data_IF_328801346684
#
_entry.id   IF_328801346684
#
_cell.length_a   1.000
_cell.length_b   1.000
_cell.length_c   1.000
_cell.angle_alpha   90.00
_cell.angle_beta   90.00
_cell.angle_gamma   90.00
#
_symmetry.space_group_name_H-M   'P 1'
#
loop_
_entity.id
_entity.type
_entity.pdbx_description
1 polymer ?
#
# COMPACT_ATOMS: atom_id res chain seq x y z
N UNK A 1 17.03 -11.00 -13.79
CA UNK A 1 16.07 -11.11 -12.66
C UNK A 1 14.44 -11.00 -13.52
N UNK A 2 13.53 -11.80 -12.52
CA UNK A 2 12.33 -11.56 -13.62
C UNK A 2 11.63 -10.42 -12.04
N UNK A 3 11.10 -9.14 -12.22
CA UNK A 3 10.36 -8.64 -10.86
C UNK A 3 9.01 -8.84 -11.04
N UNK A 4 7.90 -9.25 -10.22
CA UNK A 4 6.13 -8.85 -10.16
C UNK A 4 6.19 -7.88 -9.20
N UNK A 5 5.06 -7.08 -9.92
CA UNK A 5 4.46 -6.26 -9.01
C UNK A 5 3.36 -6.82 -8.59
N UNK A 6 2.67 -6.59 -7.91
CA UNK A 6 0.80 -7.06 -7.84
C UNK A 6 0.15 -5.46 -7.45
N UNK A 7 -0.76 -5.46 -8.17
CA UNK A 7 -1.22 -4.24 -8.42
C UNK A 7 -1.99 -4.15 -7.30
N UNK A 8 -2.26 -3.06 -6.73
CA UNK A 8 -3.28 -2.44 -5.45
C UNK A 8 -4.17 -1.76 -5.90
N UNK A 9 -5.06 -2.41 -5.93
CA UNK A 9 -6.42 -1.23 -6.76
C UNK A 9 -7.72 -1.41 -5.55
N UNK A 10 -9.10 -0.53 -6.32
CA UNK A 10 -10.05 -0.54 -5.54
C UNK A 10 -11.34 -0.78 -6.83
N UNK A 11 -10.49 -1.60 -6.93
CA UNK A 11 -11.59 -2.44 -8.23
C UNK A 11 -11.86 -1.86 -9.64
N UNK A 12 -12.09 -0.60 -9.76
CA UNK A 12 -12.18 0.18 -10.81
C UNK A 12 -11.14 1.49 -10.78
N UNK A 13 -10.02 1.65 -10.02
CA UNK A 13 -9.28 2.79 -9.82
C UNK A 13 -8.03 2.24 -9.05
N UNK A 14 -6.70 2.13 -9.68
CA UNK A 14 -5.48 2.38 -9.51
C UNK A 14 -5.43 2.99 -7.90
N UNK A 15 -4.73 2.13 -7.32
CA UNK A 15 -3.87 2.63 -5.96
C UNK A 15 -2.93 3.22 -6.31
N UNK A 16 -2.82 4.78 -5.19
CA UNK A 16 -1.27 5.65 -5.66
C UNK A 16 -0.55 4.89 -5.46
N UNK A 17 -0.24 4.16 -3.82
CA UNK A 17 1.00 3.04 -3.52
C UNK A 17 1.51 2.43 -4.93
N UNK A 18 0.68 1.54 -5.75
CA UNK A 18 1.39 0.59 -6.60
C UNK A 18 2.38 1.40 -7.58
N UNK A 19 2.11 3.07 -7.56
CA UNK A 19 2.92 3.59 -8.65
C UNK A 19 4.20 4.03 -8.08
N UNK A 20 4.64 4.05 -6.73
CA UNK A 20 5.40 4.05 -5.86
C UNK A 20 6.25 2.77 -5.74
N UNK A 21 5.47 1.30 -5.52
CA UNK A 21 5.99 0.28 -5.81
C UNK A 21 6.35 -0.43 -6.88
N UNK A 22 6.07 0.50 -8.02
CA UNK A 22 6.61 0.33 -9.55
C UNK A 22 7.74 1.36 -10.02
N UNK A 23 8.23 2.39 -8.89
CA UNK A 23 9.20 2.84 -8.73
C UNK A 23 10.51 1.63 -8.34
N UNK A 24 9.65 1.34 -7.23
CA UNK A 24 10.88 0.72 -6.24
C UNK A 24 11.16 -0.62 -7.06
N UNK A 25 10.40 -1.06 -7.81
CA UNK A 25 10.32 -1.95 -8.61
C UNK A 25 11.56 -2.07 -10.05
N UNK A 26 11.33 -0.62 -10.76
CA UNK A 26 12.54 -0.72 -11.48
C UNK A 26 13.61 -0.98 -11.00
N UNK A 27 14.65 -0.32 -10.07
CA UNK A 27 15.88 -0.64 -9.34
C UNK A 27 15.99 -2.14 -9.51
N UNK A 28 15.03 -2.99 -9.40
CA UNK A 28 15.19 -4.66 -9.37
C UNK A 28 15.51 -4.97 -10.91
N UNK A 29 15.06 -4.66 -11.75
CA UNK A 29 15.05 -4.77 -13.38
C UNK A 29 13.62 -5.72 -13.55
N UNK A 30 13.41 -5.81 -15.02
CA UNK A 30 12.56 -6.84 -15.70
C UNK A 30 11.22 -6.53 -14.87
N UNK A 31 10.75 -5.71 -14.75
CA UNK A 31 9.14 -5.59 -13.80
C UNK A 31 8.23 -5.94 -15.23
N UNK A 32 7.48 -6.61 -14.89
CA UNK A 32 5.50 -6.87 -14.99
C UNK A 32 5.19 -6.99 -14.00
N UNK A 33 3.72 -6.35 -14.54
CA UNK A 33 2.15 -6.12 -13.20
C UNK A 33 1.52 -7.59 -13.37
N UNK A 34 0.98 -7.71 -12.09
CA UNK A 34 -0.28 -8.24 -11.91
C UNK A 34 -1.22 -7.48 -11.75
N UNK A 35 -2.69 -7.89 -12.32
CA UNK A 35 -3.71 -7.60 -11.59
C UNK A 35 -4.83 -8.81 -11.93
N UNK A 36 -5.21 -8.24 -10.47
CA UNK A 36 -6.50 -9.50 -9.92
C UNK A 36 -7.57 -9.03 -9.58
N UNK A 37 -9.07 -8.64 -10.38
CA UNK A 37 -9.74 -8.41 -10.25
C UNK A 37 -11.16 -9.30 -10.85
N UNK A 38 -11.92 -9.00 -10.73
CA UNK A 38 -13.64 -9.00 -11.84
C UNK A 38 -14.00 -7.59 -12.64
N UNK A 39 -12.93 -6.90 -12.56
CA UNK A 39 -12.81 -6.61 -14.17
C UNK A 39 -11.45 -5.63 -13.96
N UNK A 40 -10.55 -6.16 -15.33
CA UNK A 40 -8.92 -5.23 -15.25
C UNK A 40 -9.22 -3.77 -16.06
N UNK A 41 -10.49 -3.83 -17.10
CA UNK A 41 -9.97 -2.81 -18.24
C UNK A 41 -9.94 -1.39 -17.84
N UNK A 42 -9.84 -0.62 -16.89
CA UNK A 42 -10.05 0.52 -16.30
C UNK A 42 -8.66 0.60 -15.35
N UNK A 43 -8.16 -0.59 -14.87
CA UNK A 43 -6.95 -0.33 -14.10
C UNK A 43 -5.79 -0.42 -15.23
N UNK A 44 -6.14 -1.53 -16.38
CA UNK A 44 -5.28 -1.65 -17.23
C UNK A 44 -4.72 0.07 -18.17
N UNK A 45 -6.09 0.48 -18.18
CA UNK A 45 -5.53 1.70 -19.03
C UNK A 45 -5.16 2.99 -18.42
N UNK A 46 -4.67 3.13 -16.70
CA UNK A 46 -3.90 3.78 -16.08
C UNK A 46 -2.39 3.30 -15.98
N UNK A 47 -1.96 1.92 -15.90
CA UNK A 47 -0.66 0.98 -16.06
C UNK A 47 -0.05 1.15 -17.42
N UNK A 48 -1.24 1.04 -18.52
CA UNK A 48 -0.22 0.72 -19.94
C UNK A 48 0.81 1.69 -20.23
N UNK A 49 0.31 3.30 -19.77
CA UNK A 49 1.16 4.07 -19.86
C UNK A 49 2.77 4.43 -19.12
N UNK A 50 2.99 3.79 -18.24
CA UNK A 50 4.03 3.29 -17.35
C UNK A 50 5.39 3.04 -17.78
N UNK A 51 6.36 3.77 -17.72
CA UNK A 51 7.35 3.71 -18.10
C UNK A 51 8.41 2.54 -17.59
N UNK A 52 8.99 1.85 -18.39
CA UNK A 52 9.94 0.52 -17.78
C UNK A 52 9.11 -0.88 -17.30
N UNK A 53 8.11 -1.15 -18.04
CA UNK A 53 6.95 -1.88 -17.74
C UNK A 53 7.07 -3.50 -18.71
N UNK A 54 7.72 -4.25 -18.79
CA UNK A 54 7.37 -4.73 -20.25
C UNK A 54 6.26 -6.06 -20.09
N UNK A 55 5.38 -6.81 -19.32
CA UNK A 55 3.83 -6.98 -19.70
C UNK A 55 2.98 -6.43 -18.04
N UNK A 56 2.09 -6.78 -18.27
CA UNK A 56 0.90 -6.48 -17.67
C UNK A 56 -0.10 -7.56 -17.88
N UNK A 57 -0.01 -8.80 -16.28
CA UNK A 57 -0.64 -10.09 -16.28
C UNK A 57 -2.21 -9.10 -16.38
N UNK A 58 -3.08 -10.31 -16.82
CA UNK A 58 -4.23 -9.74 -16.13
C UNK A 58 -4.94 -11.45 -15.66
N UNK A 59 -5.60 -11.41 -14.85
CA UNK A 59 -6.52 -12.40 -14.79
C UNK A 59 -8.15 -12.14 -14.18
N UNK A 60 -8.64 -11.66 -15.33
CA UNK A 60 -10.52 -11.25 -14.65
C UNK A 60 -11.10 -12.36 -14.20
N UNK A 61 -11.53 -12.33 -12.85
CA UNK A 61 -12.36 -13.48 -12.32
C UNK A 61 -13.03 -12.76 -10.91
N UNK A 62 -14.40 -13.36 -10.96
CA UNK A 62 -15.19 -12.75 -9.89
C UNK A 62 -15.20 -12.90 -8.44
N UNK A 63 -14.21 -14.21 -8.03
CA UNK A 63 -13.50 -14.41 -7.02
C UNK A 63 -12.35 -13.23 -6.74
N UNK A 64 -11.83 -12.70 -7.34
CA UNK A 64 -10.90 -11.77 -7.41
C UNK A 64 -11.45 -10.05 -6.70
N UNK A 65 -12.77 -10.11 -6.63
CA UNK A 65 -13.61 -9.17 -6.60
C UNK A 65 -13.32 -8.06 -5.22
N UNK A 66 -12.85 -9.48 -4.35
CA UNK A 66 -12.84 -9.07 -3.08
C UNK A 66 -11.72 -8.85 -2.59
N UNK A 67 -10.94 -9.42 -3.55
CA UNK A 67 -9.19 -9.48 -3.10
C UNK A 67 -8.70 -10.47 -1.65
N UNK A 68 -9.37 -11.78 -1.23
CA UNK A 68 -9.24 -12.46 -0.69
C UNK A 68 -7.59 -13.34 -0.88
N UNK A 69 -6.77 -12.97 0.18
CA UNK A 69 -5.87 -13.25 0.40
C UNK A 69 -5.37 -14.79 -0.08
N UNK A 70 -6.19 -15.60 0.63
CA UNK A 70 -6.37 -16.98 -0.02
C UNK A 70 -6.48 -17.40 -1.12
N UNK A 71 -6.79 -16.74 -2.31
CA UNK A 71 -6.66 -16.95 -3.78
C UNK A 71 -6.18 -16.19 -4.48
N UNK A 72 -5.31 -15.24 -4.10
CA UNK A 72 -4.80 -14.54 -4.41
C UNK A 72 -3.10 -15.14 -4.13
N UNK A 73 -3.06 -15.05 -3.02
CA UNK A 73 -1.75 -15.97 -2.73
C UNK A 73 -1.68 -17.27 -3.32
N UNK A 74 -2.26 -18.11 -3.28
CA UNK A 74 -2.29 -19.53 -4.29
C UNK A 74 -2.24 -18.67 -5.85
N UNK A 75 -2.92 -18.32 -6.11
CA UNK A 75 -2.96 -17.83 -7.81
C UNK A 75 -1.61 -17.75 -8.05
N UNK A 76 -0.96 -16.57 -7.22
CA UNK A 76 0.65 -15.93 -7.15
C UNK A 76 1.21 -17.22 -7.58
N UNK A 77 1.26 -17.95 -5.88
CA UNK A 77 2.16 -19.16 -5.94
C UNK A 77 1.73 -19.85 -7.25
N UNK A 78 1.38 -20.68 -7.70
CA UNK A 78 0.66 -21.43 -8.41
C UNK A 78 2.19 -20.72 -10.70
N UNK A 79 1.47 -19.45 -10.51
CA UNK A 79 1.82 -19.19 -11.91
C UNK A 79 3.26 -18.31 -11.66
N UNK A 80 3.80 -17.89 -10.47
CA UNK A 80 4.77 -16.83 -10.66
C UNK A 80 5.97 -17.41 -10.24
N UNK A 81 6.18 -19.16 -9.99
CA UNK A 81 7.10 -19.36 -9.20
C UNK A 81 8.92 -19.22 -9.87
N UNK A 82 9.01 -18.82 -11.19
CA UNK A 82 9.93 -18.36 -12.01
C UNK A 82 10.43 -17.20 -11.49
N UNK A 83 9.73 -16.01 -10.66
CA UNK A 83 9.85 -14.75 -10.35
C UNK A 83 11.37 -14.80 -9.11
N UNK A 84 11.94 -13.53 -9.39
CA UNK A 84 12.83 -13.51 -8.81
C UNK A 84 12.57 -12.74 -6.96
N UNK A 85 11.58 -11.72 -7.76
CA UNK A 85 11.49 -10.97 -6.32
C UNK A 85 10.09 -10.40 -7.01
N UNK A 86 9.03 -10.69 -6.01
CA UNK A 86 7.39 -10.63 -6.01
C UNK A 86 7.39 -9.23 -5.00
N UNK A 87 6.61 -8.30 -5.51
CA UNK A 87 6.24 -6.68 -4.37
C UNK A 87 5.17 -6.50 -4.85
N UNK A 88 4.76 -5.81 -3.05
CA UNK A 88 3.37 -5.83 -2.67
C UNK A 88 3.28 -4.20 -2.44
N UNK A 89 2.44 -3.43 -2.49
CA UNK A 89 2.54 -1.98 -1.69
C UNK A 89 2.20 -2.60 -0.54
N UNK A 90 2.64 -1.93 0.69
CA UNK A 90 2.93 -1.59 2.41
C UNK A 90 1.21 -1.66 2.40
N UNK A 91 0.20 -1.81 2.01
CA UNK A 91 -0.75 -1.28 2.49
C UNK A 91 -1.63 -2.64 3.20
N UNK A 92 -2.96 -2.53 3.47
CA UNK A 92 -3.70 -3.33 4.49
C UNK A 92 -3.88 -4.53 3.73
N UNK A 93 -3.98 -5.00 2.19
CA UNK A 93 -4.26 -6.00 1.15
C UNK A 93 -2.70 -6.62 1.38
N UNK A 94 -1.99 -5.51 0.61
CA UNK A 94 -0.17 -5.83 0.30
C UNK A 94 0.23 -7.10 1.87
N UNK A 95 -0.13 -6.35 3.01
CA UNK A 95 0.28 -6.97 4.35
C UNK A 95 -0.63 -8.42 4.47
N UNK A 96 -1.26 -8.73 3.83
CA UNK A 96 -2.03 -9.76 4.34
C UNK A 96 -1.88 -11.29 2.73
N UNK A 97 -1.64 -10.61 1.86
CA UNK A 97 -1.57 -11.55 0.49
C UNK A 97 -0.02 -11.87 0.83
N UNK A 98 0.92 -11.24 1.23
CA UNK A 98 2.47 -11.30 0.76
C UNK A 98 3.16 -12.08 1.58
N UNK A 99 2.62 -12.05 3.46
CA UNK A 99 3.02 -13.34 3.85
C UNK A 99 2.55 -14.12 3.71
N UNK A 100 1.26 -14.57 3.34
CA UNK A 100 0.60 -15.92 3.06
C UNK A 100 1.37 -16.14 1.85
N UNK A 101 1.63 -15.68 1.22
CA UNK A 101 2.65 -16.47 -0.41
C UNK A 101 3.85 -16.98 0.13
N UNK A 102 4.36 -16.14 1.17
CA UNK A 102 5.78 -16.18 1.59
C UNK A 102 5.77 -17.75 2.26
N UNK A 103 4.67 -17.93 3.07
CA UNK A 103 4.45 -18.96 3.63
C UNK A 103 4.21 -19.92 2.49
N UNK A 104 3.75 -19.95 1.44
CA UNK A 104 3.11 -21.12 0.39
C UNK A 104 4.46 -21.33 -0.12
N UNK A 105 5.41 -20.58 -0.45
CA UNK A 105 7.27 -20.83 -1.38
C UNK A 105 7.87 -20.90 -0.15
N UNK A 106 7.76 -21.39 0.96
CA UNK A 106 8.45 -21.62 2.02
C UNK A 106 10.06 -20.48 2.14
N UNK A 107 9.27 -19.54 2.00
CA UNK A 107 10.55 -18.27 1.85
C UNK A 107 10.29 -17.15 3.05
N UNK A 108 10.98 -16.30 3.60
CA UNK A 108 10.84 -15.26 4.48
C UNK A 108 10.30 -13.69 3.45
N UNK A 109 9.45 -12.92 4.35
CA UNK A 109 9.05 -12.10 4.15
C UNK A 109 10.09 -10.66 4.12
N UNK A 110 10.13 -9.94 3.78
CA UNK A 110 10.99 -8.54 3.72
C UNK A 110 9.60 -7.78 3.92
N UNK A 111 9.26 -7.09 4.67
CA UNK A 111 8.16 -6.39 4.80
C UNK A 111 8.94 -4.75 4.84
N UNK A 112 7.68 -3.78 4.59
CA UNK A 112 8.20 -2.09 4.48
C UNK A 112 9.11 -1.66 4.35
N UNK A 113 9.63 -2.26 3.27
CA UNK A 113 10.95 -1.63 3.05
C UNK A 113 11.02 0.06 2.57
N UNK A 114 11.92 0.35 2.83
CA UNK A 114 12.10 1.97 2.62
C UNK A 114 13.13 2.29 1.27
N UNK A 115 14.08 1.20 1.40
CA UNK A 115 15.16 1.59 0.44
C UNK A 115 15.77 0.45 -0.38
N UNK A 116 16.21 0.24 -1.48
CA UNK A 116 16.93 -0.79 -2.27
C UNK A 116 17.85 -0.52 -2.53
N UNK A 117 18.77 -1.37 -1.78
CA UNK A 117 20.47 -0.90 -1.91
C UNK A 117 21.24 -1.61 -3.08
N UNK A 118 20.92 -3.05 -2.80
CA UNK A 118 21.54 -4.06 -4.19
C UNK A 118 20.20 -4.68 -4.60
N UNK A 119 20.55 -6.01 -5.50
CA UNK A 119 19.22 -7.10 -5.91
C UNK A 119 18.75 -7.96 -4.90
N UNK A 120 19.56 -7.83 -3.91
CA UNK A 120 19.66 -9.01 -2.43
C UNK A 120 19.27 -7.97 -1.00
N UNK A 121 19.39 -6.66 -0.96
CA UNK A 121 20.23 -6.08 -0.15
C UNK A 121 18.55 -4.71 0.10
N UNK A 122 18.19 -4.50 1.01
CA UNK A 122 17.08 -4.01 1.38
C UNK A 122 17.18 -3.18 2.88
N UNK A 123 16.75 -1.72 2.89
CA UNK A 123 17.02 -1.02 4.11
C UNK A 123 15.44 -1.42 4.56
N UNK A 124 15.00 -1.56 5.79
CA UNK A 124 13.84 -1.10 6.33
C UNK A 124 13.46 -0.81 7.89
N UNK A 125 12.59 0.02 8.41
CA UNK A 125 12.47 0.27 9.83
C UNK A 125 11.61 -0.68 10.54
N UNK A 126 12.76 -0.73 11.91
CA UNK A 126 12.73 -1.76 13.10
C UNK A 126 12.22 -0.65 14.17
N UNK A 127 11.45 -0.79 15.36
CA UNK A 127 11.52 -0.51 16.68
C UNK A 127 10.73 0.84 16.66
N UNK A 128 9.36 0.57 15.82
CA UNK A 128 8.73 1.66 15.90
C UNK A 128 9.48 3.22 14.60
N UNK A 129 10.19 2.54 13.86
CA UNK A 129 11.19 3.72 13.15
C UNK A 129 12.60 4.05 13.49
N UNK A 130 12.87 3.45 14.82
CA UNK A 130 13.62 3.79 15.69
C UNK A 130 15.19 3.72 15.24
N UNK A 131 15.26 2.76 14.61
CA UNK A 131 16.14 1.79 14.17
C UNK A 131 15.78 1.61 12.74
N UNK A 132 16.69 1.43 11.58
CA UNK A 132 16.84 0.68 10.33
C UNK A 132 17.60 -0.41 10.30
N UNK A 133 17.28 -1.40 10.05
CA UNK A 133 17.71 -2.67 9.77
C UNK A 133 18.35 -2.43 8.27
N UNK A 134 19.44 -3.24 7.62
CA UNK A 134 19.78 -3.69 6.52
C UNK A 134 20.03 -5.16 5.93
N UNK A 135 19.00 -5.50 5.90
CA UNK A 135 18.38 -6.94 5.66
C UNK A 135 19.51 -7.42 4.17
N UNK A 136 20.27 -8.32 4.15
CA UNK A 136 20.45 -9.41 3.04
C UNK A 136 19.62 -10.62 2.63
N UNK A 137 19.09 -10.44 2.00
CA UNK A 137 18.00 -11.69 1.18
C UNK A 137 19.38 -13.20 0.50
N UNK A 138 18.74 -14.27 1.35
CA UNK A 138 19.71 -15.34 1.16
C UNK A 138 18.69 -16.52 0.16
N UNK A 139 16.90 -15.64 0.01
CA UNK A 139 15.94 -16.46 -0.48
C UNK A 139 16.40 -16.59 -1.93
N UNK A 140 15.76 -17.23 -2.65
CA UNK A 140 15.69 -17.58 -4.20
C UNK A 140 14.60 -16.56 -4.74
N UNK A 141 13.31 -16.50 -4.14
CA UNK A 141 12.20 -15.48 -4.25
C UNK A 141 12.14 -14.64 -3.40
N UNK A 142 12.48 -13.61 -3.64
CA UNK A 142 12.17 -12.22 -2.30
C UNK A 142 10.56 -11.52 -2.24
N UNK A 143 10.06 -12.27 -0.91
CA UNK A 143 8.68 -11.41 -1.24
C UNK A 143 8.71 -10.46 -0.21
N UNK A 144 8.73 -9.07 -0.80
CA UNK A 144 8.90 -7.97 -0.63
C UNK A 144 7.45 -7.08 -0.25
N UNK A 145 7.20 -6.56 1.06
CA UNK A 145 6.31 -5.59 0.97
C UNK A 145 7.34 -3.54 0.95
N UNK A 146 6.23 -2.53 0.02
CA UNK A 146 7.23 -1.16 -0.58
C UNK A 146 6.27 -0.45 0.41
N UNK A 147 7.11 -0.03 1.63
CA UNK A 147 6.80 1.57 1.89
C UNK A 147 6.43 2.53 0.91
N UNK A 148 5.04 2.56 -0.17
CA UNK A 148 5.31 3.77 -0.87
C UNK A 148 5.73 5.08 -0.42
N UNK A 149 5.63 5.71 0.74
CA UNK A 149 5.74 7.49 1.17
C UNK A 149 7.83 7.30 0.99
N UNK A 150 8.28 6.18 0.99
CA UNK A 150 10.10 6.02 0.41
C UNK A 150 10.58 6.32 -1.03
N UNK A 151 9.18 6.41 -1.98
CA UNK A 151 9.65 6.01 -3.15
C UNK A 151 8.81 7.06 -4.04
N UNK A 152 9.27 7.91 -5.00
CA UNK A 152 8.53 8.51 -5.95
C UNK A 152 7.68 7.43 -6.53
N UNK A 153 6.94 8.07 -7.29
CA UNK A 153 5.98 7.94 -8.01
C UNK A 153 6.50 7.16 -9.56
N UNK A 154 5.83 6.35 -10.47
CA UNK A 154 6.78 5.74 -11.19
C UNK A 154 6.22 6.91 -12.82
N UNK A 155 6.86 6.84 -13.83
CA UNK A 155 6.59 8.03 -14.46
C UNK A 155 5.55 7.39 -15.56
N UNK A 156 4.55 7.96 -16.01
CA UNK A 156 3.57 7.98 -16.63
C UNK A 156 4.41 8.49 -18.08
N UNK A 157 4.08 8.12 -19.20
CA UNK A 157 4.66 8.49 -20.60
C UNK A 157 3.19 8.58 -21.97
N UNK A 158 3.90 8.77 -22.63
CA UNK A 158 2.89 8.97 -24.05
C UNK A 158 2.51 7.57 -24.49
N UNK A 159 3.25 6.68 -25.15
CA UNK A 159 3.06 5.56 -25.46
C UNK A 159 2.86 4.34 -24.66
N UNK A 160 1.93 3.17 -25.37
CA UNK A 160 1.78 1.90 -24.82
C UNK A 160 2.95 1.41 -24.82
N UNK A 161 3.71 1.38 -23.30
CA UNK A 161 5.13 0.12 -23.29
C UNK A 161 4.60 -1.12 -23.03
N UNK A 162 3.64 -1.35 -22.07
CA UNK A 162 2.71 -2.78 -21.29
C UNK A 162 2.47 -3.64 -22.43
N UNK A 163 2.81 -4.80 -22.35
CA UNK A 163 1.89 -5.95 -23.37
C UNK A 163 0.81 -6.63 -21.88
N UNK A 164 -0.84 -6.53 -22.68
CA UNK A 164 -1.21 -6.92 -21.42
C UNK A 164 -1.64 -8.29 -22.20
N UNK A 165 -1.22 -9.27 -21.27
CA UNK A 165 -2.05 -10.41 -21.41
C UNK A 165 -2.55 -11.21 -20.49
N UNK A 166 -3.57 -11.99 -20.45
CA UNK A 166 -4.61 -12.72 -19.62
C UNK A 166 -3.60 -14.09 -19.33
N UNK A 167 -3.93 -14.47 -18.29
CA UNK A 167 -3.10 -15.47 -17.54
C UNK A 167 -3.84 -16.41 -16.59
N UNK A 168 -4.10 -17.91 -16.94
CA UNK A 168 -4.27 -18.69 -16.10
C UNK A 168 -5.62 -18.86 -15.94
N UNK A 169 -5.98 -19.99 -15.10
CA UNK A 169 -7.59 -20.61 -14.05
C UNK A 169 -7.20 -20.77 -12.89
N UNK A 170 -8.14 -19.49 -12.10
CA UNK A 170 -8.02 -19.60 -10.57
C UNK A 170 -8.84 -20.80 -10.27
N UNK A 171 -7.84 -21.44 -9.14
CA UNK A 171 -7.91 -22.79 -8.26
C UNK A 171 -8.43 -22.25 -7.17
N UNK A 172 -9.71 -21.92 -7.03
CA UNK A 172 -10.40 -21.60 -5.34
C UNK A 172 -10.58 -22.71 -4.51
N UNK A 173 -9.86 -21.99 -3.67
CA UNK A 173 -9.67 -23.57 -2.01
C UNK A 173 -11.28 -23.34 -1.27
N UNK A 174 -11.73 -22.11 -1.66
CA UNK A 174 -13.15 -22.30 -0.83
C UNK A 174 -13.14 -22.20 1.19
N UNK A 175 -11.49 -22.03 1.16
CA UNK A 175 -11.40 -21.65 2.34
C UNK A 175 -11.75 -20.70 3.12
N UNK A 176 -12.41 -19.44 2.49
CA UNK A 176 -12.84 -18.36 3.15
C UNK A 176 -14.23 -17.84 2.05
N UNK A 177 -14.72 -16.88 2.72
CA UNK A 177 -15.90 -16.73 1.93
C UNK A 177 -15.89 -14.72 2.28
N UNK A 178 -16.05 -14.22 1.37
CA UNK A 178 -16.41 -12.53 1.75
C UNK A 178 -18.25 -13.01 2.31
N UNK A 179 -18.33 -12.07 3.55
CA UNK A 179 -19.71 -11.76 3.30
C UNK A 179 -20.39 -10.40 3.26
N UNK A 180 -19.46 -9.07 3.61
CA UNK A 180 -19.77 -7.98 3.45
C UNK A 180 -18.56 -7.61 4.33
N UNK A 181 -18.33 -5.71 3.62
CA UNK A 181 -17.80 -4.78 4.47
C UNK A 181 -18.56 -3.65 4.92
N UNK A 182 -18.41 -2.85 5.61
CA UNK A 182 -18.70 -1.90 5.91
C UNK A 182 -17.72 -0.81 6.06
N UNK A 183 -18.10 0.12 4.57
CA UNK A 183 -17.18 1.28 4.63
C UNK A 183 -18.10 2.67 5.09
N UNK A 184 -17.08 3.64 5.82
CA UNK A 184 -16.91 4.90 5.65
C UNK A 184 -17.12 5.77 4.64
N UNK A 185 -18.48 6.02 4.37
CA UNK A 185 -18.24 7.08 2.90
C UNK A 185 -17.94 8.26 3.13
N UNK A 186 -16.78 8.99 2.67
CA UNK A 186 -16.22 10.32 2.95
C UNK A 186 -16.18 10.95 1.25
N UNK A 187 -16.39 12.46 1.51
CA UNK A 187 -16.24 13.10 0.87
C UNK A 187 -14.61 13.90 0.19
N UNK A 188 -14.52 13.67 1.23
CA UNK A 188 -13.12 14.47 1.77
C UNK A 188 -11.82 13.19 1.03
N UNK A 189 -10.50 13.69 0.65
CA UNK A 189 -9.41 12.68 0.40
C UNK A 189 -9.63 12.08 1.16
N UNK A 190 -8.75 10.30 0.52
CA UNK A 190 -8.14 9.08 1.15
C UNK A 190 -6.97 9.69 1.99
N UNK A 191 -6.68 9.17 3.33
CA UNK A 191 -6.26 10.20 4.48
C UNK A 191 -4.39 9.59 3.73
N UNK A 192 -4.59 8.48 3.16
CA UNK A 192 -3.00 7.93 2.56
C UNK A 192 -2.71 8.38 1.44
N UNK A 193 -3.43 9.06 0.77
CA UNK A 193 -2.58 10.13 -0.74
C UNK A 193 -3.38 11.47 -0.76
N UNK A 194 -3.56 11.89 0.14
CA UNK A 194 -3.93 13.06 0.90
C UNK A 194 -2.67 14.01 0.58
N UNK A 195 -3.06 15.23 -0.15
CA UNK A 195 -1.86 16.39 -0.08
C UNK A 195 -1.32 17.15 0.97
N UNK A 196 -2.54 16.93 1.60
CA UNK A 196 -2.79 17.84 3.19
C UNK A 196 -3.22 17.14 3.89
N UNK A 197 -3.48 17.14 5.60
CA UNK A 197 -3.76 16.28 6.06
C UNK A 197 -4.15 17.08 7.54
N UNK A 198 -5.31 16.83 8.47
CA UNK A 198 -5.47 18.15 9.18
C UNK A 198 -5.80 16.75 10.55
N UNK A 199 -4.64 16.84 11.22
CA UNK A 199 -5.36 15.77 12.61
C UNK A 199 -5.24 15.75 13.99
N UNK A 200 -5.87 15.61 14.33
CA UNK A 200 -6.87 15.59 15.48
C UNK A 200 -6.29 14.46 16.85
N UNK A 201 -5.78 15.32 18.20
CA UNK A 201 -5.12 14.47 19.35
C UNK A 201 -6.35 14.23 20.56
N UNK A 202 -6.00 13.49 21.00
CA UNK A 202 -6.74 13.27 22.81
C UNK A 202 -6.93 14.87 23.06
N UNK A 203 -5.87 15.57 22.88
CA UNK A 203 -5.62 17.16 23.27
C UNK A 203 -6.98 18.02 23.06
N UNK A 204 -8.37 17.54 21.98
CA UNK A 204 -8.94 18.17 22.02
C UNK A 204 -10.28 17.92 22.75
N UNK A 205 -10.09 16.90 23.50
CA UNK A 205 -10.91 16.73 24.92
C UNK A 205 -12.62 16.44 24.60
N UNK A 206 -13.09 16.21 23.11
CA UNK A 206 -14.32 15.65 22.81
C UNK A 206 -14.51 15.48 21.51
N UNK A 207 -15.74 14.60 21.29
CA UNK A 207 -15.92 14.63 19.27
C UNK A 207 -16.31 15.50 18.83
N UNK A 208 -17.12 16.58 19.92
CA UNK A 208 -17.73 17.75 19.06
C UNK A 208 -16.67 18.97 19.08
N UNK A 209 -15.39 19.06 19.65
CA UNK A 209 -14.42 19.67 19.13
C UNK A 209 -13.59 19.77 17.80
N UNK A 210 -13.75 17.74 17.52
CA UNK A 210 -12.92 17.90 15.90
C UNK A 210 -13.69 18.46 14.91
N UNK A 211 -15.23 18.79 14.98
CA UNK A 211 -15.83 19.72 13.97
C UNK A 211 -14.80 21.01 13.55
N UNK A 212 -14.31 21.78 14.32
CA UNK A 212 -13.65 22.90 14.68
C UNK A 212 -12.66 22.26 13.52
N UNK A 213 -11.83 21.36 13.51
CA UNK A 213 -10.65 20.90 12.47
C UNK A 213 -11.47 20.20 11.04
N UNK A 214 -12.47 19.31 11.13
CA UNK A 214 -13.39 19.17 10.20
C UNK A 214 -13.75 20.25 9.03
N UNK A 215 -14.21 21.35 9.46
CA UNK A 215 -14.36 22.94 9.16
C UNK A 215 -13.30 23.53 8.47
N UNK A 216 -11.77 23.23 8.99
CA UNK A 216 -10.45 23.54 8.67
C UNK A 216 -10.35 22.65 7.24
N UNK A 217 -10.21 21.11 7.55
CA UNK A 217 -9.76 20.56 6.65
C UNK A 217 -10.81 20.38 5.44
N UNK A 218 -12.46 20.92 5.53
CA UNK A 218 -12.95 20.89 3.96
C UNK A 218 -12.45 22.11 3.32
N UNK A 219 -12.35 23.35 4.16
CA UNK A 219 -12.11 24.85 3.16
C UNK A 219 -10.23 24.64 3.14
N UNK A 220 -9.95 23.39 2.86
CA UNK A 220 -8.60 23.01 2.61
C UNK A 220 -8.30 22.24 1.93
N UNK A 221 -9.69 21.33 1.41
CA UNK A 221 -9.53 20.35 0.62
C UNK A 221 -8.43 18.70 1.27
N UNK A 222 -8.68 19.32 2.62
CA UNK A 222 -7.63 18.13 3.38
C UNK A 222 -8.41 17.06 3.99
N UNK A 223 -7.65 15.80 3.92
CA UNK A 223 -7.90 14.34 4.47
C UNK A 223 -8.15 14.74 6.48
N UNK A 224 -8.92 14.45 6.45
CA UNK A 224 -8.91 14.30 7.83
C UNK A 224 -8.62 13.16 9.02
N UNK A 225 -7.27 13.83 9.63
CA UNK A 225 -6.66 11.87 10.79
C UNK A 225 -6.81 12.29 12.09
N UNK A 226 -6.42 11.57 12.90
CA UNK A 226 -6.62 11.45 14.22
C UNK A 226 -5.62 10.53 14.95
N UNK A 227 -5.00 10.74 16.06
CA UNK A 227 -4.46 9.74 16.83
C UNK A 227 -5.00 8.88 17.39
N UNK A 228 -4.24 7.34 17.41
CA UNK A 228 -4.59 6.73 18.32
C UNK A 228 -5.51 6.98 19.38
N UNK A 229 -5.02 7.61 20.50
CA UNK A 229 -5.52 8.09 22.04
C UNK A 229 -6.77 8.70 21.52
N UNK A 230 -7.31 9.50 20.53
CA UNK A 230 -8.54 10.15 20.42
C UNK A 230 -9.56 9.30 19.45
N UNK A 231 -8.53 7.82 19.08
CA UNK A 231 -9.81 7.02 18.18
C UNK A 231 -10.43 6.07 19.64
N UNK A 232 -9.14 5.93 19.97
CA UNK A 232 -9.72 4.66 21.26
C UNK A 232 -10.65 5.41 22.64
N UNK A 233 -10.53 7.12 22.72
CA UNK A 233 -11.41 7.84 23.21
C UNK A 233 -12.72 7.89 22.80
N UNK A 234 -13.11 7.18 21.23
CA UNK A 234 -14.22 7.01 20.52
C UNK A 234 -14.65 9.04 19.92
N UNK A 235 -13.65 9.66 20.02
CA UNK A 235 -13.62 11.06 19.29
C UNK A 235 -13.98 10.83 17.90
N UNK A 236 -13.40 10.25 16.95
CA UNK A 236 -13.78 9.33 15.55
C UNK A 236 -13.57 8.36 15.30
N UNK A 237 -14.03 8.16 14.42
CA UNK A 237 -13.63 6.65 13.29
C UNK A 237 -12.54 5.72 13.32
N UNK A 238 -12.02 4.90 13.71
CA UNK A 238 -11.36 3.99 13.63
C UNK A 238 -10.36 4.54 11.94
N UNK A 239 -11.48 4.48 11.02
CA UNK A 239 -10.36 4.99 9.45
C UNK A 239 -9.74 6.57 9.52
N UNK A 240 -9.54 6.79 10.42
CA UNK A 240 -8.78 8.55 10.51
C UNK A 240 -8.01 7.94 11.22
N UNK A 241 -7.44 6.82 12.16
CA UNK A 241 -6.20 6.52 12.71
C UNK A 241 -4.76 6.91 11.79
N UNK A 242 -4.06 8.05 12.15
CA UNK A 242 -2.64 8.31 11.88
C UNK A 242 -1.64 6.94 12.52
N UNK A 243 -0.75 6.67 12.24
CA UNK A 243 0.56 5.84 13.09
C UNK A 243 0.67 4.62 13.11
N UNK A 244 1.13 3.83 13.83
CA UNK A 244 2.15 2.62 13.76
C UNK A 244 0.74 1.72 13.08
N UNK A 245 -0.04 1.92 13.63
CA UNK A 245 -1.40 0.82 14.09
C UNK A 245 -2.39 1.36 13.25
N UNK A 246 -2.17 2.41 12.45
CA UNK A 246 -3.55 3.20 11.21
C UNK A 246 -2.51 3.50 9.94
N UNK A 247 -2.85 4.29 9.64
CA UNK A 247 -2.61 4.69 8.33
C UNK A 247 -1.23 5.36 8.31
N UNK A 248 -0.68 5.25 7.02
CA UNK A 248 0.82 6.11 7.06
C UNK A 248 0.43 7.20 5.98
N UNK A 249 0.96 8.29 6.32
CA UNK A 249 0.77 9.52 5.32
C UNK A 249 2.35 10.16 5.33
N UNK A 250 2.49 10.83 3.82
CA UNK A 250 3.21 11.54 4.10
C UNK A 250 2.69 13.07 2.70
N UNK A 251 1.78 13.36 3.20
CA UNK A 251 1.46 14.99 3.35
C UNK A 251 2.49 15.65 2.77
N UNK A 252 1.91 17.14 1.91
CA UNK A 252 2.69 17.98 1.27
C UNK A 252 2.97 18.77 2.83
N UNK A 253 1.71 19.18 3.34
CA UNK A 253 1.30 19.89 4.61
C UNK A 253 0.34 19.16 5.64
N UNK A 254 0.68 18.95 6.47
CA UNK A 254 0.08 17.56 7.69
C UNK A 254 0.29 19.09 9.13
N UNK A 255 -1.16 19.02 9.38
CA UNK A 255 -1.22 20.19 10.66
C UNK A 255 -1.77 18.97 11.77
N UNK A 256 -1.09 19.22 12.97
CA UNK A 256 -1.53 18.43 13.97
C UNK A 256 -1.72 19.43 15.39
N UNK A 257 -2.82 18.86 15.79
CA UNK A 257 -3.72 19.94 16.70
C UNK A 257 -4.09 18.67 18.07
N UNK A 258 -3.64 19.12 18.81
CA UNK A 258 -3.78 18.77 20.32
C UNK A 258 -3.17 16.92 20.13
N UNK A 259 -2.34 16.87 19.63
CA UNK A 259 -1.12 15.69 19.43
C UNK A 259 -0.17 15.91 20.50
N UNK A 260 -0.13 14.63 21.10
CA UNK A 260 1.02 14.81 22.22
C UNK A 260 2.12 14.58 21.35
N UNK A 261 3.23 14.47 19.84
CA UNK A 261 3.82 13.84 19.26
C UNK A 261 4.36 12.52 19.72
N UNK A 262 3.90 11.85 20.35
CA UNK A 262 4.26 10.35 20.60
C UNK A 262 5.15 9.81 19.29
N UNK A 263 6.07 9.18 19.68
CA UNK A 263 6.36 7.93 18.59
C UNK A 263 6.16 7.34 17.49
N UNK A 264 5.30 7.07 18.41
CA UNK A 264 3.72 6.01 17.30
C UNK A 264 3.40 6.97 16.43
N UNK A 265 3.10 8.13 16.42
CA UNK A 265 2.46 8.63 15.35
C UNK A 265 3.44 9.66 14.52
N UNK A 266 4.77 10.03 15.03
CA UNK A 266 5.98 10.19 14.28
C UNK A 266 6.28 9.26 13.18
N UNK A 267 6.90 8.44 13.77
CA UNK A 267 7.17 7.18 12.87
C UNK A 267 6.73 7.06 11.78
N UNK A 268 5.22 7.21 11.21
CA UNK A 268 4.80 6.95 9.96
C UNK A 268 4.25 8.51 9.28
N UNK A 269 5.27 9.62 9.36
CA UNK A 269 4.98 10.31 8.65
C UNK A 269 6.66 10.69 8.03
N UNK A 270 6.36 10.92 6.60
CA UNK A 270 7.89 11.22 5.40
C UNK A 270 8.65 12.50 6.41
N UNK A 271 8.12 13.32 6.77
CA UNK A 271 8.83 14.74 7.70
C UNK A 271 9.35 14.62 8.73
N UNK A 272 10.57 14.20 8.22
CA UNK A 272 11.34 14.44 9.60
C UNK A 272 12.51 15.36 9.02
N UNK A 273 11.86 16.78 9.24
CA UNK A 273 12.75 17.63 9.40
C UNK A 273 12.24 18.22 10.93
N UNK A 274 13.76 18.22 11.30
CA UNK A 274 13.76 18.59 12.80
C UNK A 274 14.53 19.64 12.47
N UNK A 275 13.73 20.92 12.42
CA UNK A 275 14.72 21.68 12.67
C UNK A 275 14.37 22.28 13.88
#
# INVERSE_FOLDING_TARGET
MKTLVVVDHNNNKLDKSTLNTIKAAIQLENVDLLVLSDSCKDICNELINIKNINNIFINENDEFKNQLAEDSANFIAENFKDYTNILFSNTSNGKNIAPRLAGLLDTMIIPDVIEIVDKQTFKRPIYAGNAIATCKSKNKINIITIRATAFEEAEIGDENVGKIQEIGSLTTNNLTKYLNSELTKSERPELTSADIVVSGGRGLGSAENFQILEKLADKLGAAMGASRAAVDAGYVPNDWQVGQTGKIVAPNLYIAVGISGAIQHLADRKSTRLN
#
